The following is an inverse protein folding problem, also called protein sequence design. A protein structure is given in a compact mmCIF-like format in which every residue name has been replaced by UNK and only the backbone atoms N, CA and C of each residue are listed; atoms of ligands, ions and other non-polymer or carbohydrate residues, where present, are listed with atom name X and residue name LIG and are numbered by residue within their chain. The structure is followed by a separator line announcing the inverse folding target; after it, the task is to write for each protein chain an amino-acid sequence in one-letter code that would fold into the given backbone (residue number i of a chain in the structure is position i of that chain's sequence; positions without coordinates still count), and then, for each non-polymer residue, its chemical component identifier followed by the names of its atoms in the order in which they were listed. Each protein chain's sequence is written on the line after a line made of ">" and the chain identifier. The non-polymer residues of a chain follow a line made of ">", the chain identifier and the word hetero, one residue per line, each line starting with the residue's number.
data_IF_817199630851
#
_entry.id   IF_817199630851
#
_cell.length_a   1.000
_cell.length_b   1.000
_cell.length_c   1.000
_cell.angle_alpha   90.00
_cell.angle_beta   90.00
_cell.angle_gamma   90.00
#
_symmetry.space_group_name_H-M   'P 1'
#
loop_
_entity.id
_entity.type
_entity.pdbx_description
1 polymer ?
#
# COMPACT_ATOMS: atom_id res chain seq x y z
N UNK A 1 -3.14 17.37 11.33
CA UNK A 1 -3.26 15.72 11.49
C UNK A 1 -3.18 15.29 10.22
N UNK A 2 -2.43 14.19 9.93
CA UNK A 2 -2.66 13.61 8.74
C UNK A 2 -4.07 12.88 8.34
N UNK A 3 -4.58 13.28 7.52
CA UNK A 3 -5.89 12.51 7.45
C UNK A 3 -5.80 11.22 7.11
N UNK A 4 -7.11 10.52 7.71
CA UNK A 4 -6.98 9.09 7.67
C UNK A 4 -6.73 8.47 6.57
N UNK A 5 -7.26 9.02 4.90
CA UNK A 5 -6.91 8.68 3.53
C UNK A 5 -5.70 9.05 3.30
N UNK A 6 -4.69 9.35 3.66
CA UNK A 6 -3.54 9.52 2.77
C UNK A 6 -2.74 7.52 2.67
N UNK A 7 -2.10 7.76 1.88
CA UNK A 7 -1.64 6.42 1.88
C UNK A 7 0.01 6.23 3.22
N UNK A 8 0.39 7.71 3.56
CA UNK A 8 1.10 8.05 4.69
C UNK A 8 0.16 7.23 5.91
N UNK A 9 -1.19 7.49 6.32
CA UNK A 9 -1.64 7.30 6.90
C UNK A 9 -1.99 5.19 6.93
N UNK A 10 -2.60 5.40 5.89
CA UNK A 10 -2.73 3.63 5.63
C UNK A 10 -1.21 2.82 6.17
N UNK A 11 -0.33 3.48 5.80
CA UNK A 11 1.26 2.87 6.25
C UNK A 11 1.24 3.19 7.58
N UNK A 12 0.89 3.72 8.52
CA UNK A 12 1.16 3.82 9.53
C UNK A 12 0.05 3.19 10.26
N UNK A 13 -1.23 2.72 9.90
CA UNK A 13 -2.08 1.54 10.68
C UNK A 13 -1.49 0.44 10.06
N UNK A 14 -1.30 0.15 8.60
CA UNK A 14 -0.47 -1.37 8.80
C UNK A 14 0.56 -1.49 9.56
N UNK A 15 1.26 -0.63 9.82
CA UNK A 15 2.45 -0.78 10.56
C UNK A 15 1.97 -0.69 12.24
N UNK A 16 1.09 -0.44 12.92
CA UNK A 16 0.54 -0.81 14.11
C UNK A 16 -0.25 -2.51 14.05
N UNK A 17 -0.45 -2.34 13.15
CA UNK A 17 -1.09 -4.20 13.28
C UNK A 17 -0.36 -5.05 13.29
N UNK A 18 0.89 -5.01 12.99
CA UNK A 18 2.16 -5.33 13.09
C UNK A 18 2.14 -6.92 12.05
N UNK A 19 2.05 -6.79 11.05
CA UNK A 19 2.22 -7.71 10.50
C UNK A 19 3.81 -7.87 9.56
N UNK A 20 3.84 -9.34 9.80
CA UNK A 20 5.11 -9.80 9.11
C UNK A 20 5.44 -9.49 8.34
N UNK A 21 4.44 -9.29 7.29
CA UNK A 21 5.38 -8.17 5.98
C UNK A 21 6.38 -7.00 6.16
N UNK A 22 6.50 -5.94 7.62
CA UNK A 22 6.77 -5.33 7.80
C UNK A 22 8.46 -5.87 8.26
N UNK A 23 9.20 -7.14 8.18
CA UNK A 23 10.23 -7.49 8.33
C UNK A 23 11.00 -7.74 6.98
N UNK A 24 10.49 -7.26 6.19
CA UNK A 24 10.97 -7.08 4.55
C UNK A 24 11.39 -6.00 4.98
N UNK A 25 12.92 -5.67 3.59
CA UNK A 25 13.54 -4.32 3.99
C UNK A 25 12.58 -3.41 3.24
N UNK A 26 11.99 -3.77 2.63
CA UNK A 26 11.01 -2.40 1.98
C UNK A 26 10.41 -2.10 2.81
N UNK A 27 9.90 -2.43 3.97
CA UNK A 27 9.45 -1.49 5.34
C UNK A 27 10.47 -1.32 5.94
N UNK A 28 11.61 -1.60 6.15
CA UNK A 28 12.54 -1.37 7.05
C UNK A 28 13.50 -0.50 6.81
N UNK A 29 13.82 0.09 5.64
CA UNK A 29 15.30 0.74 5.27
C UNK A 29 14.45 2.39 4.95
N UNK A 30 13.18 2.75 5.13
CA UNK A 30 12.62 3.74 5.02
C UNK A 30 11.78 4.12 3.36
N UNK A 31 12.18 2.97 2.70
CA UNK A 31 11.48 3.15 1.07
C UNK A 31 9.75 3.06 1.00
N UNK A 32 9.23 2.36 2.30
CA UNK A 32 7.46 2.26 1.74
C UNK A 32 7.21 3.78 2.23
N UNK A 33 7.78 4.69 3.54
CA UNK A 33 7.63 5.97 3.68
C UNK A 33 7.94 6.70 2.38
N UNK A 34 8.80 6.50 2.05
CA UNK A 34 9.42 7.29 0.60
C UNK A 34 8.28 7.68 -0.93
N UNK A 35 7.95 5.83 -0.79
CA UNK A 35 6.84 5.30 -1.74
C UNK A 35 5.47 6.61 -1.38
N UNK A 36 5.46 6.21 0.10
CA UNK A 36 3.80 7.11 0.46
C UNK A 36 4.06 8.38 0.08
N UNK A 37 5.24 9.02 0.44
CA UNK A 37 5.11 10.03 0.53
C UNK A 37 4.97 10.70 -1.14
N UNK A 38 5.78 9.89 -2.18
CA UNK A 38 5.42 10.26 -3.59
C UNK A 38 4.15 10.13 -4.25
N UNK A 39 3.26 8.86 -3.26
CA UNK A 39 1.84 8.81 -4.19
C UNK A 39 1.10 9.88 -3.26
N UNK A 40 0.97 10.10 -2.24
CA UNK A 40 0.52 11.02 -1.84
C UNK A 40 0.75 12.61 -2.10
N UNK A 41 1.76 13.33 -3.01
CA UNK A 41 2.03 14.13 -3.60
C UNK A 41 1.56 14.37 -4.90
N UNK A 42 1.19 12.99 -5.21
CA UNK A 42 0.50 12.91 -6.79
C UNK A 42 -0.85 12.89 -6.68
N UNK A 43 -1.50 12.50 -5.49
CA UNK A 43 -3.08 12.15 -5.33
C UNK A 43 -3.11 14.12 -5.22
N UNK A 44 -2.64 14.45 -4.26
CA UNK A 44 -2.88 16.13 -3.79
C UNK A 44 -2.78 16.89 -5.56
N UNK A 45 -1.67 16.66 -6.15
CA UNK A 45 -1.77 17.57 -7.51
C UNK A 45 -3.19 16.85 -8.48
N UNK A 46 -3.83 16.37 -8.13
CA UNK A 46 -5.42 15.38 -8.48
C UNK A 46 -5.13 14.46 -9.21
N UNK A 47 -3.67 13.00 -8.89
CA UNK A 47 -3.79 12.32 -9.69
C UNK A 47 -4.71 11.39 -8.97
N UNK A 48 -5.67 10.30 -9.95
CA UNK A 48 -6.44 9.48 -9.29
C UNK A 48 -5.80 8.28 -9.22
N UNK A 49 -5.79 8.00 -7.62
CA UNK A 49 -4.71 6.76 -7.39
C UNK A 49 -5.60 5.58 -6.71
N UNK A 50 -4.98 4.56 -7.15
CA UNK A 50 -6.41 3.42 -6.91
C UNK A 50 -5.60 2.00 -6.36
N UNK A 51 -6.00 1.42 -5.05
CA UNK A 51 -7.34 0.99 -4.61
C UNK A 51 -7.37 2.49 -3.56
N UNK A 52 -8.55 2.39 -2.84
CA UNK A 52 -8.46 3.90 -1.99
C UNK A 52 -7.29 3.55 -0.86
N UNK A 53 -6.90 4.39 -0.08
CA UNK A 53 -6.10 4.35 0.88
C UNK A 53 -6.42 3.05 1.97
N UNK A 54 -7.39 3.15 2.22
CA UNK A 54 -7.77 2.10 3.25
C UNK A 54 -7.85 0.91 3.08
N UNK A 55 -7.54 0.42 1.36
CA UNK A 55 -7.30 -0.93 0.79
C UNK A 55 -5.61 -1.25 0.26
N UNK A 56 -5.10 0.02 0.15
CA UNK A 56 -4.04 -0.45 -0.43
C UNK A 56 -3.01 -1.41 -0.19
N UNK A 57 -3.42 -1.93 1.43
CA UNK A 57 -2.18 -2.88 2.21
C UNK A 57 -3.25 -4.29 2.22
N UNK A 58 -4.30 -4.08 1.49
CA UNK A 58 -5.14 -5.48 1.74
C UNK A 58 -4.84 -6.99 0.65
N UNK A 59 -3.63 -6.37 -0.12
CA UNK A 59 -3.05 -7.98 -0.35
C UNK A 59 -2.01 -8.22 0.25
N UNK A 60 -1.40 -7.60 1.17
CA UNK A 60 -0.79 -8.29 2.04
C UNK A 60 -1.36 -8.96 3.51
N UNK A 61 -2.48 -7.86 3.56
CA UNK A 61 -3.33 -8.10 4.99
C UNK A 61 -3.76 -9.47 4.89
N UNK A 62 -4.13 -9.80 3.38
CA UNK A 62 -5.32 -11.12 3.26
C UNK A 62 -4.01 -12.26 2.95
N UNK A 63 -2.87 -11.85 2.54
CA UNK A 63 -1.92 -12.97 2.07
C UNK A 63 -0.75 -13.34 3.14
N UNK A 64 -0.83 -14.40 3.95
CA UNK A 64 0.00 -14.05 4.95
C UNK A 64 1.43 -14.68 4.16
N UNK A 65 2.58 -13.94 4.61
CA UNK A 65 3.69 -13.64 4.00
C UNK A 65 4.27 -15.40 3.65
N UNK A 66 4.43 -16.54 4.86
CA UNK A 66 4.64 -17.20 4.90
C UNK A 66 3.90 -18.34 4.12
N UNK A 67 2.63 -17.73 3.62
CA UNK A 67 2.29 -18.82 2.35
C UNK A 67 2.10 -18.19 1.08
N UNK A 68 3.24 -17.35 0.38
CA UNK A 68 3.34 -16.72 -0.50
C UNK A 68 4.81 -18.40 -1.40
N UNK A 69 3.64 -18.32 -2.50
CA UNK A 69 4.74 -19.46 -2.76
C UNK A 69 5.40 -18.87 -4.28
N UNK A 70 4.69 -18.06 -5.20
CA UNK A 70 5.20 -16.95 -5.77
C UNK A 70 4.62 -15.91 -6.12
N UNK A 71 5.57 -15.32 -7.09
CA UNK A 71 5.36 -13.40 -6.92
C UNK A 71 5.14 -13.68 -8.46
N UNK A 72 3.78 -12.54 -9.28
CA UNK A 72 3.68 -12.64 -10.66
C UNK A 72 3.89 -10.80 -10.07
N UNK A 73 4.85 -10.72 -10.99
CA UNK A 73 4.59 -8.87 -11.25
C UNK A 73 4.75 -8.45 -12.69
N UNK A 74 3.29 -7.27 -12.65
CA UNK A 74 2.60 -7.28 -13.78
C UNK A 74 2.27 -6.15 -13.95
N UNK A 75 1.49 -5.56 -14.34
CA UNK A 75 0.78 -3.76 -14.69
C UNK A 75 -0.58 -4.03 -14.64
N UNK A 76 -0.79 -2.73 -13.97
CA UNK A 76 -2.39 -2.79 -13.62
C UNK A 76 -3.02 -3.80 -13.74
N UNK A 77 -3.22 -4.41 -13.17
CA UNK A 77 -4.69 -5.82 -13.08
C UNK A 77 -5.76 -5.33 -12.86
N UNK A 78 -5.85 -4.46 -12.78
CA UNK A 78 -7.66 -3.95 -12.60
C UNK A 78 -7.72 -2.60 -14.26
N UNK A 79 -8.32 -3.47 -15.29
CA UNK A 79 -8.66 -2.53 -16.36
C UNK A 79 -9.66 -0.84 -16.14
N UNK A 80 -10.51 -1.27 -15.19
CA UNK A 80 -12.02 -0.56 -15.10
C UNK A 80 -11.59 0.30 -13.37
N UNK A 81 -12.07 1.31 -13.17
CA UNK A 81 -12.03 2.22 -12.24
C UNK A 81 -13.23 1.34 -11.43
N UNK A 82 -12.67 1.17 -10.14
CA UNK A 82 -13.34 0.87 -8.75
C UNK A 82 -13.80 -0.62 -8.71
N UNK A 83 -12.98 -1.12 -10.04
CA UNK A 83 -12.41 -3.15 -9.69
C UNK A 83 -10.47 -3.03 -8.31
N UNK A 84 -10.41 -2.04 -8.64
CA UNK A 84 -9.16 -2.23 -7.57
C UNK A 84 -9.63 -1.89 -5.84
N UNK A 85 -9.21 -3.07 -5.28
CA UNK A 85 -9.64 -2.85 -4.04
C UNK A 85 -8.27 -3.54 -2.90
#
# INVERSE_FOLDING_TARGET
>A
LPTDDSVAGALARFRAAGSPWLALPFFRDGSAERVAEAVDARREAGARVLPAPENIFNALTLTPLDSVRAVILGQDPYPTPGDAH
#
